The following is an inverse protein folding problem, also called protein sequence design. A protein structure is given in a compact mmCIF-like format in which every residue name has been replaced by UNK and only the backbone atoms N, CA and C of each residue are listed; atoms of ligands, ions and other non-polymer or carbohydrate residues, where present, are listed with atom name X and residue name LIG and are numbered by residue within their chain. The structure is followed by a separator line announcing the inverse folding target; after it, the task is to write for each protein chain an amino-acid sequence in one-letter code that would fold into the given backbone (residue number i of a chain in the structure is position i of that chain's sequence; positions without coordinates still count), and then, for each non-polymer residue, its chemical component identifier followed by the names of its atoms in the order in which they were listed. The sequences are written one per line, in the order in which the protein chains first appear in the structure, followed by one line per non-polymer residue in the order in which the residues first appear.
data_IF_849884399042
#
_entry.id   IF_849884399042
#
_cell.length_a   1.000
_cell.length_b   1.000
_cell.length_c   1.000
_cell.angle_alpha   90.00
_cell.angle_beta   90.00
_cell.angle_gamma   90.00
#
_symmetry.space_group_name_H-M   'P 1'
#
loop_
_entity.id
_entity.type
_entity.pdbx_description
1 polymer ?
#
# COMPACT_ATOMS: atom_id res chain seq x y z
N UNK A 1 -22.63 6.11 -0.17
CA UNK A 1 -21.59 7.50 -0.05
C UNK A 1 -21.92 8.56 -0.06
N UNK A 2 -21.92 9.32 0.35
CA UNK A 2 -22.35 10.75 0.39
C UNK A 2 -22.12 12.15 -0.31
N UNK A 3 -22.68 13.25 -0.27
CA UNK A 3 -22.43 14.52 -1.34
C UNK A 3 -20.68 14.74 -0.55
N UNK A 4 -19.66 15.40 -1.48
CA UNK A 4 -18.19 15.18 -0.89
C UNK A 4 -17.21 14.34 -0.67
N UNK A 5 -17.67 13.03 -0.67
CA UNK A 5 -17.13 11.75 -0.41
C UNK A 5 -17.32 10.95 -1.34
N UNK A 6 -18.06 11.00 -2.52
CA UNK A 6 -17.93 10.06 -3.50
C UNK A 6 -17.42 10.05 -4.34
N UNK A 7 -16.26 10.78 -4.63
CA UNK A 7 -15.37 10.31 -5.58
C UNK A 7 -13.88 9.44 -4.53
N UNK A 8 -14.17 10.08 -3.15
CA UNK A 8 -13.31 9.30 -2.57
C UNK A 8 -13.14 7.94 -2.35
N UNK A 9 -14.68 7.50 -2.13
CA UNK A 9 -15.67 6.25 -2.14
C UNK A 9 -15.61 5.60 -3.28
N UNK A 10 -15.96 6.13 -4.32
CA UNK A 10 -16.00 4.78 -5.87
C UNK A 10 -14.71 4.92 -6.35
N UNK A 11 -13.82 5.85 -5.81
CA UNK A 11 -12.60 5.77 -6.77
C UNK A 11 -11.71 4.08 -5.87
N UNK A 12 -11.84 3.93 -4.39
CA UNK A 12 -11.32 3.12 -3.73
C UNK A 12 -12.42 1.75 -3.67
N UNK A 13 -13.69 1.96 -4.12
CA UNK A 13 -14.19 1.07 -3.87
C UNK A 13 -13.97 0.11 -5.71
N UNK A 14 -13.80 1.05 -6.75
CA UNK A 14 -13.27 0.74 -7.87
C UNK A 14 -11.87 0.19 -7.75
N UNK A 15 -10.87 0.56 -6.85
CA UNK A 15 -9.65 -0.18 -6.39
C UNK A 15 -9.94 -1.49 -6.17
N UNK A 16 -11.20 -1.40 -4.91
CA UNK A 16 -11.30 -3.28 -4.13
C UNK A 16 -11.95 -4.12 -5.41
N UNK A 17 -12.61 -3.81 -5.95
CA UNK A 17 -13.09 -4.51 -7.00
C UNK A 17 -12.47 -5.12 -8.20
N UNK A 18 -11.36 -4.27 -8.28
CA UNK A 18 -10.21 -5.10 -9.15
C UNK A 18 -9.15 -5.93 -8.49
N UNK A 19 -8.51 -5.23 -6.98
CA UNK A 19 -8.12 -5.63 -6.03
C UNK A 19 -7.85 -7.28 -5.72
N UNK A 20 -9.91 -7.55 -5.61
CA UNK A 20 -10.09 -9.04 -5.57
C UNK A 20 -9.87 -9.98 -6.33
N UNK A 21 -10.17 -9.31 -8.04
CA UNK A 21 -9.73 -10.38 -8.37
C UNK A 21 -8.42 -10.52 -9.05
N UNK A 22 -7.87 -9.16 -8.96
CA UNK A 22 -5.96 -9.33 -8.98
C UNK A 22 -5.30 -10.20 -7.86
N UNK A 23 -5.93 -10.00 -6.59
CA UNK A 23 -5.83 -10.90 -5.62
C UNK A 23 -6.13 -12.37 -5.97
N UNK A 24 -6.74 -12.99 -6.37
CA UNK A 24 -6.99 -14.92 -6.48
C UNK A 24 -5.91 -15.08 -7.68
N UNK A 25 -6.03 -14.36 -8.87
CA UNK A 25 -4.98 -14.40 -9.75
C UNK A 25 -3.95 -14.57 -9.52
N UNK A 26 -3.25 -13.77 -8.55
CA UNK A 26 -1.62 -13.63 -8.30
C UNK A 26 -1.54 -14.76 -7.64
N UNK A 27 -2.64 -15.43 -5.91
CA UNK A 27 -2.34 -16.73 -5.52
C UNK A 27 -2.43 -17.86 -6.54
N UNK A 28 -3.32 -17.86 -7.62
CA UNK A 28 -3.55 -18.87 -8.58
C UNK A 28 -2.11 -19.09 -9.50
N UNK A 29 -1.54 -17.83 -9.82
CA UNK A 29 -0.25 -18.14 -10.07
C UNK A 29 1.07 -18.61 -9.09
N UNK A 30 0.91 -18.33 -7.75
CA UNK A 30 1.76 -18.50 -6.67
C UNK A 30 1.81 -20.15 -6.35
N UNK A 31 0.41 -20.74 -5.77
CA UNK A 31 0.02 -21.64 -5.21
C UNK A 31 0.39 -22.77 -5.67
N UNK A 32 0.42 -22.95 -7.44
CA UNK A 32 1.08 -24.29 -7.77
C UNK A 32 2.08 -24.20 -7.41
N UNK A 33 3.55 -22.97 -7.05
CA UNK A 33 4.45 -23.34 -7.77
C UNK A 33 5.24 -23.91 -6.36
N UNK A 34 4.46 -24.35 -5.12
CA UNK A 34 4.73 -24.91 -3.95
C UNK A 34 6.03 -24.23 -3.03
N UNK A 35 6.46 -23.34 -3.34
CA UNK A 35 7.62 -22.50 -3.11
C UNK A 35 7.38 -21.43 -1.96
N UNK A 36 7.60 -21.92 -0.33
CA UNK A 36 6.50 -20.78 0.91
C UNK A 36 7.27 -19.49 0.22
N UNK A 37 8.19 -18.67 0.05
CA UNK A 37 8.42 -17.37 0.01
C UNK A 37 8.03 -16.63 -1.39
N UNK A 38 7.38 -17.42 -2.33
CA UNK A 38 6.75 -16.94 -3.42
C UNK A 38 5.29 -16.69 -3.01
N UNK A 39 4.51 -17.70 -2.21
CA UNK A 39 3.51 -17.85 -1.77
C UNK A 39 2.83 -16.86 -0.21
N UNK A 40 4.02 -16.59 0.45
CA UNK A 40 3.94 -16.27 1.52
C UNK A 40 3.61 -14.36 1.01
N UNK A 41 4.64 -14.24 0.00
CA UNK A 41 5.02 -12.84 -0.88
C UNK A 41 3.58 -12.64 -1.56
N UNK A 42 2.73 -13.44 -2.53
CA UNK A 42 1.95 -13.09 -2.93
C UNK A 42 0.37 -13.07 -1.88
N UNK A 43 0.55 -13.68 -0.84
CA UNK A 43 -0.52 -13.57 0.19
C UNK A 43 -0.59 -12.42 1.12
N UNK A 44 0.73 -11.72 1.42
CA UNK A 44 0.95 -10.27 2.11
C UNK A 44 0.85 -9.40 1.26
N UNK A 45 1.24 -9.34 -0.14
CA UNK A 45 0.96 -8.26 -0.68
C UNK A 45 -0.82 -8.13 -1.24
N UNK A 46 -1.42 -9.32 -1.99
CA UNK A 46 -2.86 -9.38 -1.90
C UNK A 46 -3.56 -9.28 -0.68
N UNK A 47 -3.64 -9.60 0.54
CA UNK A 47 -4.23 -9.56 1.52
C UNK A 47 -4.07 -7.79 2.21
N UNK A 48 -2.63 -7.35 1.91
CA UNK A 48 -2.85 -5.43 2.18
C UNK A 48 -3.59 -4.59 1.03
N UNK A 49 -3.45 -4.88 -0.13
CA UNK A 49 -4.26 -4.35 -0.87
C UNK A 49 -5.76 -4.26 -0.70
N UNK A 50 -6.18 -5.40 -0.90
CA UNK A 50 -7.36 -5.64 -0.58
C UNK A 50 -7.57 -5.04 1.32
N UNK A 51 -7.02 -5.43 2.52
CA UNK A 51 -7.58 -4.12 3.53
C UNK A 51 -7.86 -3.23 3.04
N UNK A 52 -6.51 -2.30 2.52
CA UNK A 52 -6.59 -1.03 2.11
C UNK A 52 -7.84 -0.42 1.39
N UNK A 53 -8.26 -1.11 0.01
CA UNK A 53 -9.05 -0.76 -0.59
C UNK A 53 -10.36 -1.01 -0.07
N UNK A 54 -10.25 -2.28 1.10
CA UNK A 54 -11.77 -2.23 1.96
C UNK A 54 -11.97 -1.36 2.87
N UNK A 55 -10.83 -0.80 3.77
CA UNK A 55 -11.01 -0.03 4.52
C UNK A 55 -11.15 1.34 4.08
N UNK A 56 -10.71 1.79 3.39
CA UNK A 56 -10.98 3.05 2.72
C UNK A 56 -12.27 3.29 2.32
N UNK A 57 -13.08 1.98 1.58
CA UNK A 57 -14.30 2.46 1.17
C UNK A 57 -15.21 2.51 2.00
N UNK A 58 -15.27 1.82 2.71
CA UNK A 58 -15.58 1.80 4.32
C UNK A 58 -15.87 3.32 5.03
N UNK A 59 -14.39 3.36 5.11
CA UNK A 59 -14.49 4.68 5.65
C UNK A 59 -15.38 6.09 4.92
N UNK A 60 -15.15 6.22 3.66
CA UNK A 60 -15.61 7.02 3.11
C UNK A 60 -16.81 7.09 2.43
N UNK A 61 -17.41 5.60 3.06
CA UNK A 61 -18.82 5.85 2.87
C UNK A 61 -19.40 5.62 4.63
N UNK A 62 -19.12 5.15 4.56
CA UNK A 62 -19.40 5.23 6.52
C UNK A 62 -19.51 6.56 7.02
N UNK A 63 -21.02 6.86 7.97
CA UNK A 63 -21.12 8.04 9.24
C UNK A 63 -21.50 7.56 10.30
N UNK A 64 -21.76 8.45 11.52
CA UNK A 64 -22.16 8.41 12.84
C UNK A 64 -20.94 7.85 13.32
N UNK A 65 -21.14 6.49 14.71
CA UNK A 65 -20.25 6.30 15.80
C UNK A 65 -19.38 5.53 15.45
N UNK A 66 -19.36 4.63 13.82
CA UNK A 66 -18.63 3.73 13.45
C UNK A 66 -17.69 4.33 12.33
N UNK A 67 -17.70 5.44 11.85
CA UNK A 67 -16.50 6.20 10.95
C UNK A 67 -15.48 6.63 11.36
N UNK A 68 -15.11 6.40 12.82
CA UNK A 68 -14.21 6.80 13.47
C UNK A 68 -12.93 5.45 13.85
N UNK A 69 -13.71 4.18 13.94
CA UNK A 69 -13.40 3.25 13.40
C UNK A 69 -12.62 2.86 11.99
N UNK A 70 -13.37 2.70 10.88
CA UNK A 70 -12.91 3.07 9.73
C UNK A 70 -11.61 3.92 9.27
N UNK A 71 -11.98 5.08 10.20
CA UNK A 71 -10.73 6.31 9.28
C UNK A 71 -9.32 5.53 9.91
N UNK A 72 -9.66 4.65 11.29
CA UNK A 72 -8.34 4.29 11.99
C UNK A 72 -7.83 2.98 10.91
N UNK A 73 -8.73 1.77 10.63
CA UNK A 73 -8.77 0.96 9.59
C UNK A 73 -7.88 1.35 8.32
N UNK A 74 -8.34 2.39 8.04
CA UNK A 74 -7.49 2.99 6.29
C UNK A 74 -6.56 3.49 6.83
N UNK A 75 -6.56 4.34 7.81
CA UNK A 75 -4.85 4.86 7.88
C UNK A 75 -3.66 3.28 8.27
N UNK A 76 -4.14 2.67 9.22
CA UNK A 76 -3.39 0.82 9.40
C UNK A 76 -3.15 0.41 7.90
N UNK A 77 -3.99 0.70 6.79
CA UNK A 77 -3.83 -0.66 6.17
C UNK A 77 -2.82 0.13 4.83
N UNK A 78 -2.82 1.70 4.97
CA UNK A 78 -1.51 2.07 3.99
C UNK A 78 -0.05 1.72 4.47
N UNK A 79 -0.05 1.72 6.35
CA UNK A 79 0.99 1.06 6.27
C UNK A 79 1.34 -0.52 6.08
N UNK A 80 0.45 -1.33 6.08
CA UNK A 80 0.29 -3.00 5.95
C UNK A 80 0.19 -2.65 4.24
N UNK A 81 -0.36 -1.97 3.22
CA UNK A 81 0.15 -2.05 1.95
C UNK A 81 1.28 -2.02 1.68
N UNK A 82 2.31 -1.12 2.13
CA UNK A 82 3.64 0.01 2.22
C UNK A 82 4.11 -1.50 2.41
N UNK A 83 4.32 -2.40 3.50
CA UNK A 83 5.17 -3.45 3.77
C UNK A 83 4.66 -4.69 2.96
N UNK A 84 3.47 -4.62 2.85
CA UNK A 84 2.86 -5.86 1.75
C UNK A 84 3.69 -5.72 -0.17
N UNK A 85 3.86 -4.86 0.08
CA UNK A 85 4.30 -4.27 -1.78
C UNK A 85 6.33 -4.82 -1.59
N UNK A 86 6.53 -4.45 -0.28
CA UNK A 86 7.92 -4.51 -0.16
C UNK A 86 8.24 -6.39 0.14
N UNK A 87 7.43 -6.91 0.52
CA UNK A 87 7.41 -8.70 1.51
C UNK A 87 7.65 -9.39 -0.37
N UNK A 88 7.06 -9.45 -1.24
CA UNK A 88 7.75 -10.19 -2.38
C UNK A 88 9.11 -10.13 -2.90
N UNK A 89 9.20 -8.79 -2.87
CA UNK A 89 10.87 -8.22 -3.26
C UNK A 89 11.58 -8.96 -2.06
N UNK A 90 11.73 -8.66 -0.92
CA UNK A 90 12.49 -8.96 0.21
C UNK A 90 12.63 -10.58 0.20
N UNK A 91 11.67 -11.46 -0.14
CA UNK A 91 11.23 -12.85 0.49
C UNK A 91 11.96 -13.04 -1.51
N UNK A 92 11.96 -13.35 -2.40
CA UNK A 92 12.09 -13.74 -3.34
C UNK A 92 13.19 -12.97 -4.34
N UNK A 93 13.03 -11.70 -4.45
CA UNK A 93 14.01 -11.36 -5.35
C UNK A 93 15.51 -11.11 -4.63
N UNK A 94 15.70 -10.24 -3.35
CA UNK A 94 16.62 -9.85 -2.38
C UNK A 94 17.27 -11.25 -2.47
N UNK A 95 16.43 -12.02 -1.45
CA UNK A 95 16.87 -13.06 -0.70
C UNK A 95 17.87 -12.89 0.43
N UNK A 96 18.24 -13.78 1.47
CA UNK A 96 19.53 -13.43 2.50
C UNK A 96 19.66 -12.59 2.94
N UNK A 97 20.73 -11.58 3.41
CA UNK A 97 21.03 -10.90 4.50
C UNK A 97 20.02 -9.45 3.91
N UNK A 98 20.23 -9.04 2.65
CA UNK A 98 19.47 -7.82 1.95
C UNK A 98 17.62 -8.22 2.77
N UNK A 99 17.66 -9.23 2.02
CA UNK A 99 16.38 -9.48 2.04
C UNK A 99 15.36 -9.54 3.63
N UNK A 100 15.81 -10.05 4.15
CA UNK A 100 15.63 -10.08 5.65
C UNK A 100 15.54 -8.38 6.34
N UNK A 101 16.94 -8.15 6.06
CA UNK A 101 17.24 -6.19 6.64
C UNK A 101 15.85 -5.57 6.27
N UNK A 102 15.47 -5.95 4.75
CA UNK A 102 14.68 -4.78 4.16
C UNK A 102 13.16 -5.30 5.00
N UNK A 103 13.11 -6.40 5.23
CA UNK A 103 11.49 -6.88 5.90
C UNK A 103 11.08 -6.92 7.13
N UNK A 104 12.56 -6.75 7.65
CA UNK A 104 12.43 -6.61 9.64
C UNK A 104 12.38 -5.06 9.56
N UNK A 105 13.23 -4.24 8.62
CA UNK A 105 12.99 -2.64 8.86
C UNK A 105 11.65 -2.13 8.83
N UNK A 106 10.76 -2.83 7.20
CA UNK A 106 9.44 -2.37 6.67
C UNK A 106 8.71 -2.69 7.37
N UNK A 107 8.37 -4.06 8.29
CA UNK A 107 7.16 -4.45 8.84
C UNK A 107 7.35 -3.64 10.57
N UNK A 108 8.82 -3.84 10.81
CA UNK A 108 8.71 -3.03 11.82
C UNK A 108 8.32 -1.68 12.21
N UNK A 109 8.65 -0.46 11.19
CA UNK A 109 8.38 0.79 10.75
C UNK A 109 6.79 0.61 10.62
N UNK A 110 6.01 -0.29 9.78
CA UNK A 110 4.23 -0.88 9.60
C UNK A 110 3.55 -0.86 10.81
N UNK A 111 4.38 -2.12 11.96
CA UNK A 111 3.94 -2.16 13.15
C UNK A 111 3.93 -0.92 14.41
N UNK A 112 5.14 -0.16 14.09
CA UNK A 112 4.94 1.12 14.73
C UNK A 112 3.87 2.30 14.24
N UNK A 113 3.39 2.73 13.12
CA UNK A 113 2.93 3.23 12.88
C UNK A 113 1.60 3.02 12.71
N UNK A 114 1.03 1.25 12.75
CA UNK A 114 -0.33 1.32 13.30
C UNK A 114 -0.08 1.01 14.87
N UNK A 115 0.91 0.79 15.70
CA UNK A 115 0.71 1.42 17.08
C UNK A 115 0.22 2.66 17.84
N UNK A 116 1.13 3.43 16.93
CA UNK A 116 0.75 5.66 16.91
C UNK A 116 -0.55 5.10 16.39
N UNK A 117 -1.26 4.92 15.73
CA UNK A 117 -2.61 4.98 15.36
C UNK A 117 -4.02 4.22 16.23
N UNK A 118 -3.46 3.18 16.91
CA UNK A 118 -4.45 2.33 17.28
C UNK A 118 -4.28 3.29 19.02
N UNK A 119 -3.38 4.12 19.07
CA UNK A 119 -2.99 4.61 20.81
C UNK A 119 -4.37 5.68 20.60
N UNK A 120 -5.38 6.10 21.82
CA UNK A 120 -6.30 6.65 22.34
C UNK A 120 -5.60 7.86 21.52
N UNK A 121 -6.61 8.69 21.00
CA UNK A 121 -6.34 10.45 20.63
C UNK A 121 -7.13 10.71 22.04
N UNK A 122 -6.66 12.12 22.56
CA UNK A 122 -7.06 13.05 23.58
C UNK A 122 -8.35 13.22 22.72
N UNK A 123 -9.60 13.72 24.01
CA UNK A 123 -10.75 13.78 23.48
C UNK A 123 -11.34 14.58 22.24
N UNK A 124 -11.72 14.28 21.10
CA UNK A 124 -12.48 15.23 20.23
C UNK A 124 -11.72 15.35 18.81
N UNK A 125 -9.95 15.01 18.66
CA UNK A 125 -9.16 15.29 17.31
C UNK A 125 -9.25 14.29 16.79
N UNK A 126 -9.65 13.86 14.96
CA UNK A 126 -9.18 12.97 14.47
C UNK A 126 -7.34 13.24 14.01
N UNK A 127 -6.59 12.22 14.18
CA UNK A 127 -5.29 12.02 14.51
C UNK A 127 -5.40 11.83 12.43
N UNK A 128 -4.26 12.69 12.61
CA UNK A 128 -3.80 12.98 11.09
C UNK A 128 -2.59 11.80 11.11
N UNK A 129 -2.75 11.29 9.74
CA UNK A 129 -1.66 9.66 9.90
C UNK A 129 -0.18 9.93 9.31
N UNK A 130 0.60 9.79 9.74
CA UNK A 130 1.80 10.64 10.08
C UNK A 130 2.54 10.29 8.25
N UNK A 131 2.09 11.24 7.32
CA UNK A 131 2.72 11.59 6.07
C UNK A 131 4.30 11.35 6.56
N UNK A 132 5.10 11.86 7.12
CA UNK A 132 6.53 11.26 6.70
C UNK A 132 6.81 10.04 6.87
N UNK A 133 6.51 9.59 8.40
CA UNK A 133 6.23 7.67 8.26
C UNK A 133 6.01 7.25 6.69
N UNK A 134 4.89 7.30 6.13
CA UNK A 134 4.31 6.97 4.86
C UNK A 134 5.71 6.97 3.71
N UNK A 135 6.47 8.11 3.67
CA UNK A 135 7.08 8.60 2.71
C UNK A 135 8.08 8.21 3.14
N UNK A 136 8.24 8.32 4.37
CA UNK A 136 10.09 7.30 4.54
C UNK A 136 9.98 5.82 4.54
N UNK A 137 9.00 5.24 4.77
CA UNK A 137 9.01 3.61 4.80
C UNK A 137 9.02 3.32 3.28
N UNK A 138 8.15 4.19 2.62
CA UNK A 138 7.94 4.36 1.00
C UNK A 138 9.34 3.73 0.34
N UNK A 139 10.51 4.84 0.83
CA UNK A 139 11.62 4.98 0.20
C UNK A 139 12.92 4.49 0.68
N UNK A 140 12.41 3.36 1.87
CA UNK A 140 12.88 2.06 2.31
C UNK A 140 13.93 1.26 1.10
N UNK A 141 13.10 1.60 0.25
CA UNK A 141 13.68 0.34 -1.11
C UNK A 141 14.96 1.00 -1.38
N UNK A 142 15.01 2.52 -1.63
CA UNK A 142 16.50 2.65 -2.19
C UNK A 142 17.57 2.21 -1.54
N UNK A 143 17.27 1.77 -0.27
CA UNK A 143 19.10 1.18 0.73
C UNK A 143 18.92 -0.47 0.04
N UNK A 144 18.22 -0.97 -0.44
CA UNK A 144 18.13 -2.10 -1.43
C UNK A 144 18.21 -1.91 -3.19
N UNK A 145 18.23 -0.47 -3.33
CA UNK A 145 18.15 0.06 -5.06
C UNK A 145 19.21 -1.04 -5.96
N UNK A 146 20.15 -1.24 -5.17
CA UNK A 146 21.95 -1.50 -5.91
C UNK A 146 21.64 -3.31 -6.48
N UNK A 147 20.99 -4.07 -5.29
CA UNK A 147 21.07 -5.48 -5.45
C UNK A 147 19.46 -5.79 -5.77
N UNK A 148 18.77 -4.80 -5.67
CA UNK A 148 17.70 -4.90 -6.99
C UNK A 148 17.15 -4.91 -8.34
N UNK A 149 18.49 -3.96 -8.21
CA UNK A 149 18.76 -3.85 -9.93
C UNK A 149 19.23 -4.51 -10.68
N UNK A 150 19.97 -5.40 -10.09
CA UNK A 150 21.07 -6.49 -10.25
C UNK A 150 20.50 -7.71 -10.46
N UNK A 151 19.38 -7.87 -9.67
CA UNK A 151 18.52 -9.40 -9.99
C UNK A 151 16.75 -8.78 -10.70
N UNK A 152 16.77 -7.58 -10.79
CA UNK A 152 15.13 -7.88 -11.33
C UNK A 152 15.55 -7.06 -12.74
N UNK A 153 14.45 -7.87 -13.55
CA UNK A 153 14.48 -7.25 -15.15
C UNK A 153 14.27 -5.52 -15.05
N UNK A 154 15.16 -5.06 -15.95
CA UNK A 154 14.97 -3.36 -15.98
C UNK A 154 13.49 -3.32 -16.37
N UNK A 155 12.21 -4.16 -17.24
CA UNK A 155 11.07 -3.23 -17.00
C UNK A 155 10.20 -3.99 -15.69
N UNK A 156 10.66 -4.62 -15.06
CA UNK A 156 10.84 -4.78 -13.75
C UNK A 156 10.30 -3.52 -13.07
N UNK A 157 11.71 -3.19 -12.75
CA UNK A 157 12.29 -2.25 -12.10
C UNK A 157 12.05 -0.92 -12.83
N UNK A 158 11.60 -0.61 -14.03
CA UNK A 158 10.81 0.30 -14.32
C UNK A 158 9.40 0.76 -14.12
N UNK A 159 8.78 -0.37 -13.81
CA UNK A 159 7.37 -0.69 -13.45
C UNK A 159 7.68 -0.48 -11.36
N UNK A 160 8.53 -0.78 -10.59
CA UNK A 160 8.83 -0.61 -9.27
C UNK A 160 8.85 1.61 -9.31
N UNK A 161 9.70 1.82 -10.24
CA UNK A 161 10.53 3.18 -9.85
C UNK A 161 9.29 3.92 -10.36
N UNK A 162 8.31 3.60 -10.99
CA UNK A 162 7.15 4.45 -11.74
C UNK A 162 5.60 4.13 -10.98
N UNK A 163 6.05 3.09 -9.85
CA UNK A 163 4.99 3.19 -9.20
C UNK A 163 5.39 3.90 -7.77
N UNK A 164 6.89 3.82 -7.28
CA UNK A 164 7.14 5.00 -6.30
C UNK A 164 7.07 6.27 -6.53
N UNK A 165 7.25 6.75 -7.62
CA UNK A 165 7.18 7.71 -7.94
C UNK A 165 5.51 8.37 -8.13
N UNK A 166 4.54 7.69 -8.65
CA UNK A 166 3.23 7.53 -8.40
C UNK A 166 2.38 7.75 -6.69
N UNK A 167 3.04 6.94 -5.93
CA UNK A 167 2.90 7.38 -4.84
C UNK A 167 3.23 8.67 -4.00
N UNK A 168 4.37 8.71 -4.70
CA UNK A 168 5.00 9.84 -4.08
C UNK A 168 4.36 11.17 -4.12
N UNK A 169 4.34 11.24 -5.65
CA UNK A 169 3.83 12.26 -6.67
C UNK A 169 2.50 12.65 -5.80
N UNK A 170 1.70 11.64 -5.39
CA UNK A 170 0.40 11.41 -4.61
C UNK A 170 -0.17 12.01 -3.63
N UNK A 171 1.15 12.39 -3.04
CA UNK A 171 1.42 12.94 -1.49
C UNK A 171 1.04 14.92 -1.51
N UNK A 172 1.50 14.79 -2.93
CA UNK A 172 1.16 16.92 -3.15
C UNK A 172 -0.35 16.53 -2.87
N UNK A 173 -1.00 15.71 -3.58
CA UNK A 173 -2.47 16.16 -3.24
C UNK A 173 -3.49 15.77 -1.89
N UNK A 174 -2.19 14.66 -1.66
CA UNK A 174 -3.16 14.46 0.23
C UNK A 174 -2.73 15.63 0.99
N UNK A 175 -2.03 16.38 0.68
CA UNK A 175 -1.52 17.19 1.74
C UNK A 175 -2.15 18.84 1.01
N UNK A 176 -2.75 18.81 0.06
CA UNK A 176 -3.79 19.54 -0.18
C UNK A 176 -3.07 21.21 0.16
N UNK A 177 -2.14 21.67 -0.22
CA UNK A 177 -2.08 22.94 0.32
C UNK A 177 -2.31 24.11 -0.65
N UNK A 178 -3.08 23.91 -2.15
CA UNK A 178 -3.66 24.90 -2.57
C UNK A 178 -4.84 24.72 -2.70
N UNK A 179 -5.26 24.04 -1.92
CA UNK A 179 -6.94 24.12 -1.50
C UNK A 179 -7.74 23.34 -2.45
N UNK A 180 -7.07 22.19 -3.14
CA UNK A 180 -8.16 22.10 -4.54
C UNK A 180 -9.28 21.07 -4.18
N UNK A 181 -10.37 21.48 -4.81
CA UNK A 181 -11.74 20.53 -3.99
C UNK A 181 -11.72 19.19 -4.10
N UNK A 182 -11.13 18.48 -4.83
CA UNK A 182 -11.04 17.13 -5.07
C UNK A 182 -9.97 16.28 -5.25
N UNK A 183 -8.96 17.26 -4.48
CA UNK A 183 -7.28 16.58 -3.87
C UNK A 183 -7.41 14.92 -3.67
N UNK A 184 -8.03 14.90 -2.81
CA UNK A 184 -8.27 13.87 -1.66
C UNK A 184 -8.63 12.34 -2.70
N UNK A 185 -9.72 12.74 -3.89
CA UNK A 185 -9.88 11.90 -4.76
C UNK A 185 -8.81 11.63 -5.22
N UNK A 186 -8.10 12.61 -5.95
CA UNK A 186 -6.77 12.55 -7.01
C UNK A 186 -5.83 11.80 -6.32
N UNK A 187 -5.54 12.06 -4.89
CA UNK A 187 -4.42 11.15 -4.02
C UNK A 187 -5.03 9.53 -4.77
N UNK A 188 -6.42 9.12 -4.40
CA UNK A 188 -6.68 7.98 -4.52
C UNK A 188 -6.25 7.63 -5.59
N UNK A 189 -6.49 8.31 -6.88
CA UNK A 189 -6.36 8.20 -8.16
C UNK A 189 -4.68 7.31 -8.22
N UNK A 190 -3.80 8.32 -7.30
CA UNK A 190 -2.19 8.04 -7.30
C UNK A 190 -2.02 6.86 -6.69
N UNK A 191 -2.57 6.41 -5.77
CA UNK A 191 -2.67 5.28 -5.09
C UNK A 191 -2.78 4.15 -5.55
N UNK A 192 -4.21 4.27 -6.42
CA UNK A 192 -4.51 2.96 -7.48
C UNK A 192 -3.28 2.65 -8.60
N UNK A 193 -3.44 3.88 -9.17
CA UNK A 193 -2.13 3.66 -10.20
C UNK A 193 -0.63 3.35 -9.84
N UNK A 194 0.02 3.81 -8.48
CA UNK A 194 1.01 2.72 -7.69
C UNK A 194 0.63 1.95 -7.57
N UNK A 195 -0.50 1.09 -6.76
CA UNK A 195 -0.49 0.04 -6.50
C UNK A 195 -0.83 -1.05 -7.64
N UNK A 196 -1.25 -0.79 -8.89
CA UNK A 196 -1.06 -1.12 -10.48
C UNK A 196 0.49 -1.50 -11.04
N UNK A 197 0.74 -0.37 -10.57
CA UNK A 197 2.18 -0.21 -11.22
C UNK A 197 2.83 -1.50 -10.14
N UNK A 198 2.89 -1.87 -8.97
CA UNK A 198 3.76 -2.69 -8.45
C UNK A 198 2.84 -4.15 -8.18
N UNK A 199 1.42 -4.38 -8.20
CA UNK A 199 0.85 -5.06 -8.73
C UNK A 199 1.52 -5.95 -10.22
N UNK A 200 1.88 -5.08 -11.27
CA UNK A 200 2.67 -5.50 -12.52
C UNK A 200 4.36 -6.31 -12.46
N UNK A 201 4.64 -4.85 -11.69
CA UNK A 201 5.79 -5.68 -11.11
C UNK A 201 6.28 -7.04 -10.36
N UNK A 202 5.23 -7.34 -9.11
CA UNK A 202 5.46 -8.20 -8.56
C UNK A 202 5.10 -9.76 -9.45
N UNK A 203 4.01 -9.12 -9.84
CA UNK A 203 3.28 -10.60 -10.30
C UNK A 203 4.02 -11.15 -11.57
N UNK A 204 4.66 -10.05 -12.65
CA UNK A 204 5.45 -10.47 -13.85
C UNK A 204 6.16 -10.88 -13.38
N UNK A 205 7.61 -10.13 -13.14
CA UNK A 205 9.03 -9.95 -12.61
C UNK A 205 9.29 -10.64 -11.13
N UNK A 206 8.28 -11.22 -10.54
CA UNK A 206 8.76 -11.44 -8.95
C UNK A 206 8.16 -13.07 -9.14
N UNK A 207 7.42 -12.94 -8.64
CA UNK A 207 6.18 -13.86 -8.30
C UNK A 207 5.95 -14.89 -9.42
#
# INVERSE_FOLDING_TARGET
MYPGERLNGYSHLFGLLLALPAAALLLAKTLPTGDPARIAGGLVFSLSAVALYAASTLFHSTRGRSKRLWERADHCAIYLLIAGTYTPFALVTLQGPWGWLLLAAIWSAACFGIWRELKPADAGAAKKPSLPLYIGMGWLGVLAAAPLAAKLHATGLAWLVAGGVLYTVGTVFYRNRLGLRHAHGAWHLFVLAGTASHYVAVGWFVL
#
